data_IF_937680636504
#
_entry.id   IF_937680636504
#
_cell.length_a   1.000
_cell.length_b   1.000
_cell.length_c   1.000
_cell.angle_alpha   90.00
_cell.angle_beta   90.00
_cell.angle_gamma   90.00
#
_symmetry.space_group_name_H-M   'P 1'
#
loop_
_entity.id
_entity.type
_entity.pdbx_description
1 polymer ?
#
# COMPACT_ATOMS: atom_id res chain seq x y z
N UNK A 1 -39.37 -13.30 7.16
CA UNK A 1 -39.56 -14.48 6.72
C UNK A 1 -40.01 -14.29 5.09
N UNK A 2 -38.71 -15.02 4.65
CA UNK A 2 -39.55 -15.11 2.98
C UNK A 2 -40.00 -16.00 2.81
N UNK A 3 -40.77 -17.41 3.90
CA UNK A 3 -42.04 -17.79 3.56
C UNK A 3 -43.43 -17.12 3.86
N UNK A 4 -44.08 -17.33 3.29
CA UNK A 4 -45.73 -16.92 2.65
C UNK A 4 -46.23 -17.34 4.40
N UNK A 5 -46.14 -18.95 4.77
CA UNK A 5 -46.32 -19.09 5.89
C UNK A 5 -46.08 -18.78 7.13
N UNK A 6 -44.90 -18.30 7.25
CA UNK A 6 -44.59 -17.33 8.79
C UNK A 6 -44.99 -16.21 9.03
N UNK A 7 -45.69 -15.62 8.08
CA UNK A 7 -47.00 -14.44 8.50
C UNK A 7 -47.98 -14.53 8.99
N UNK A 8 -47.88 -14.57 10.20
CA UNK A 8 -49.22 -15.19 11.17
C UNK A 8 -50.16 -13.84 11.40
N UNK A 9 -49.77 -12.77 11.16
CA UNK A 9 -51.04 -11.55 11.34
C UNK A 9 -50.93 -10.15 9.78
N UNK A 10 -51.60 -9.69 9.86
CA UNK A 10 -52.00 -9.07 8.52
C UNK A 10 -50.82 -7.72 8.24
N UNK A 11 -50.50 -7.24 9.24
CA UNK A 11 -49.00 -6.49 9.70
C UNK A 11 -47.56 -6.85 8.95
N UNK A 12 -47.78 -8.22 10.00
CA UNK A 12 -46.73 -9.76 8.94
C UNK A 12 -46.36 -9.58 7.56
N UNK A 13 -47.78 -9.74 7.14
CA UNK A 13 -47.52 -9.88 5.56
C UNK A 13 -47.82 -8.54 4.58
N UNK A 14 -48.23 -7.32 5.67
CA UNK A 14 -47.33 -6.43 4.69
C UNK A 14 -45.72 -5.76 4.79
N UNK A 15 -45.03 -6.33 6.05
CA UNK A 15 -43.80 -6.51 6.05
C UNK A 15 -43.10 -7.78 5.78
N UNK A 16 -43.62 -8.61 5.05
CA UNK A 16 -42.98 -9.81 4.32
C UNK A 16 -42.35 -9.04 3.07
N UNK A 17 -41.35 -10.14 2.73
CA UNK A 17 -40.46 -9.27 1.51
C UNK A 17 -41.32 -9.86 -0.01
N UNK A 18 -42.01 -11.17 0.06
CA UNK A 18 -42.74 -11.07 -0.97
C UNK A 18 -43.68 -9.95 -1.19
N UNK A 19 -44.52 -9.33 -0.14
CA UNK A 19 -45.46 -8.17 -0.41
C UNK A 19 -44.57 -6.55 -0.62
N UNK A 20 -43.41 -6.68 -0.58
CA UNK A 20 -42.87 -5.38 -0.70
C UNK A 20 -42.87 -5.15 -2.39
N UNK A 21 -42.97 -3.52 -2.91
CA UNK A 21 -42.54 -2.88 -3.62
C UNK A 21 -41.72 -3.57 -4.05
N UNK A 22 -41.04 -2.95 -6.29
CA UNK A 22 -39.96 -3.05 -6.35
C UNK A 22 -38.72 -2.70 -5.58
N UNK A 23 -39.13 -1.72 -5.44
CA UNK A 23 -38.06 -1.04 -4.58
C UNK A 23 -37.71 -1.04 -3.10
N UNK A 24 -39.02 -1.63 -2.28
CA UNK A 24 -38.52 -2.46 -0.73
C UNK A 24 -38.07 -3.70 -1.02
N UNK A 25 -38.21 -4.63 -1.93
CA UNK A 25 -37.37 -5.89 -2.11
C UNK A 25 -35.76 -5.76 -2.49
N UNK A 26 -35.73 -4.18 -3.32
CA UNK A 26 -34.34 -3.89 -3.79
C UNK A 26 -34.00 -3.36 -2.27
N UNK A 27 -34.12 -2.93 -1.82
CA UNK A 27 -33.74 -1.79 -0.10
C UNK A 27 -33.49 -3.24 1.02
N UNK A 28 -34.26 -4.16 1.13
CA UNK A 28 -34.01 -5.53 1.75
C UNK A 28 -32.70 -5.82 1.17
N UNK A 29 -32.75 -6.70 -0.33
CA UNK A 29 -31.71 -7.26 -0.11
C UNK A 29 -30.29 -6.63 0.24
N UNK A 30 -30.09 -4.93 -0.13
CA UNK A 30 -29.30 -4.05 0.16
C UNK A 30 -29.17 -3.92 1.19
N UNK A 31 -29.80 -3.68 1.83
CA UNK A 31 -29.49 -4.14 3.44
C UNK A 31 -28.75 -4.61 3.88
N UNK A 32 -28.54 -6.01 3.94
CA UNK A 32 -27.44 -6.49 4.00
C UNK A 32 -26.06 -6.22 3.95
N UNK A 33 -25.27 -6.12 2.66
CA UNK A 33 -24.59 -5.55 1.88
C UNK A 33 -24.11 -4.19 2.74
N UNK A 34 -25.14 -3.20 2.30
CA UNK A 34 -25.02 -2.16 2.98
C UNK A 34 -24.58 -1.51 4.65
N UNK A 35 -25.02 -2.34 5.19
CA UNK A 35 -24.99 -2.54 6.34
C UNK A 35 -22.85 -2.95 7.23
N UNK A 36 -22.53 -3.62 5.91
CA UNK A 36 -21.44 -4.06 5.94
C UNK A 36 -20.20 -2.86 5.40
N UNK A 37 -20.99 -1.90 4.34
CA UNK A 37 -20.15 -0.37 4.18
C UNK A 37 -20.26 0.48 5.33
N UNK A 38 -21.44 0.32 5.80
CA UNK A 38 -21.54 1.39 7.19
C UNK A 38 -20.41 1.15 8.08
N UNK A 39 -20.74 -0.23 8.52
CA UNK A 39 -19.80 -0.79 9.82
C UNK A 39 -18.43 -0.77 9.37
N UNK A 40 -17.91 -1.18 8.25
CA UNK A 40 -16.20 -0.51 7.97
C UNK A 40 -16.13 1.09 7.94
N UNK A 41 -16.86 1.78 7.54
CA UNK A 41 -17.34 3.15 7.62
C UNK A 41 -17.10 4.00 8.90
N UNK A 42 -17.67 3.13 10.12
CA UNK A 42 -17.71 3.64 11.15
C UNK A 42 -16.79 3.30 12.06
N UNK A 43 -15.69 1.79 11.80
CA UNK A 43 -14.85 1.30 12.29
C UNK A 43 -13.44 2.12 11.66
N UNK A 44 -13.23 2.73 10.27
CA UNK A 44 -12.35 3.84 9.81
C UNK A 44 -12.30 5.56 10.30
N UNK A 45 -13.92 5.87 10.65
CA UNK A 45 -14.38 6.75 11.24
C UNK A 45 -13.60 6.80 12.74
N UNK A 46 -13.95 6.33 13.81
CA UNK A 46 -13.49 5.50 14.88
C UNK A 46 -12.20 5.64 15.14
N UNK A 47 -11.36 5.02 14.15
CA UNK A 47 -9.92 4.84 13.93
C UNK A 47 -9.13 6.60 13.77
N UNK A 48 -9.48 6.88 12.72
CA UNK A 48 -8.65 7.96 12.03
C UNK A 48 -9.35 9.29 13.46
N UNK A 49 -10.55 9.10 14.07
CA UNK A 49 -10.63 9.89 15.40
C UNK A 49 -9.39 10.09 16.13
N UNK A 50 -8.97 8.48 16.57
CA UNK A 50 -7.92 8.43 17.30
C UNK A 50 -6.54 9.36 17.13
N UNK A 51 -6.75 9.88 15.49
CA UNK A 51 -5.32 10.26 15.42
C UNK A 51 -4.07 9.64 14.66
N UNK A 52 -4.28 8.11 15.06
CA UNK A 52 -3.35 7.05 14.50
C UNK A 52 -3.78 7.32 12.84
N UNK A 53 -2.56 7.19 12.12
CA UNK A 53 -2.84 7.22 10.54
C UNK A 53 -3.33 6.13 10.05
N UNK A 54 -4.33 5.99 8.97
CA UNK A 54 -4.63 4.72 8.62
C UNK A 54 -4.48 4.61 7.09
N UNK A 55 -3.83 3.25 6.92
CA UNK A 55 -3.18 2.86 5.72
C UNK A 55 -4.14 2.78 4.80
N UNK A 56 -4.56 3.30 3.44
CA UNK A 56 -5.31 3.41 2.37
C UNK A 56 -4.07 2.77 1.16
N UNK A 57 -4.51 1.33 0.72
CA UNK A 57 -3.65 1.08 -0.22
C UNK A 57 -4.72 1.74 -1.65
N UNK A 58 -4.00 1.91 -2.91
CA UNK A 58 -4.18 2.16 -3.99
C UNK A 58 -4.24 0.61 -4.57
N UNK A 59 -4.48 0.31 -6.09
CA UNK A 59 -4.17 -0.78 -6.74
C UNK A 59 -2.78 -0.83 -7.07
N UNK A 60 -1.79 0.46 -7.76
CA UNK A 60 -0.82 1.01 -8.20
C UNK A 60 0.42 0.46 -6.97
N UNK A 61 -0.60 0.52 -5.79
CA UNK A 61 0.59 0.26 -4.57
C UNK A 61 0.96 -1.17 -4.57
N UNK A 62 0.09 -2.16 -4.81
CA UNK A 62 -0.27 -3.51 -4.45
C UNK A 62 0.81 -4.06 -6.12
N UNK A 63 0.76 -3.73 -7.10
CA UNK A 63 0.86 -4.32 -8.07
C UNK A 63 2.28 -4.57 -8.59
N UNK A 64 2.87 -4.66 -9.05
CA UNK A 64 4.27 -5.75 -9.12
C UNK A 64 4.81 -4.91 -10.24
N UNK A 65 4.46 -3.50 -10.54
CA UNK A 65 5.21 -2.20 -10.91
C UNK A 65 6.38 -2.26 -11.13
N UNK A 66 7.07 -1.84 -12.23
CA UNK A 66 8.54 -1.42 -11.95
C UNK A 66 8.45 0.18 -11.95
N UNK A 67 8.30 0.67 -11.28
CA UNK A 67 8.01 2.47 -10.92
C UNK A 67 9.75 3.15 -11.06
N UNK A 68 10.72 2.05 -10.22
CA UNK A 68 11.96 2.28 -9.98
C UNK A 68 12.82 1.51 -9.90
N UNK A 69 14.19 1.65 -10.65
CA UNK A 69 15.31 0.74 -10.40
C UNK A 69 16.51 1.42 -10.60
N UNK A 70 17.45 0.54 -9.13
CA UNK A 70 18.32 0.71 -8.73
C UNK A 70 19.49 0.76 -10.19
N UNK A 71 20.41 1.76 -10.45
CA UNK A 71 21.78 1.16 -11.28
C UNK A 71 22.30 0.28 -11.31
N UNK A 72 22.80 -0.58 -12.34
CA UNK A 72 24.16 -1.75 -12.32
C UNK A 72 23.29 -2.69 -11.54
N UNK A 73 22.09 -2.89 -11.26
CA UNK A 73 21.17 -3.74 -10.50
C UNK A 73 21.00 -5.24 -11.64
N UNK A 74 21.10 -6.42 -10.61
CA UNK A 74 20.95 -7.62 -11.30
C UNK A 74 19.42 -7.65 -12.39
N UNK A 75 18.49 -6.97 -12.07
CA UNK A 75 17.76 -6.44 -13.46
C UNK A 75 17.68 -5.91 -14.39
N UNK A 76 17.97 -4.55 -13.83
CA UNK A 76 18.34 -3.28 -14.40
C UNK A 76 19.83 -4.37 -15.77
N UNK A 77 20.68 -4.82 -15.48
CA UNK A 77 21.76 -5.84 -16.18
C UNK A 77 20.72 -6.35 -17.04
N UNK A 78 20.02 -6.71 -16.73
CA UNK A 78 19.10 -8.17 -17.63
C UNK A 78 18.20 -7.57 -18.07
N UNK A 79 18.05 -5.73 -18.50
CA UNK A 79 17.15 -5.36 -19.56
C UNK A 79 15.73 -5.20 -18.74
N UNK A 80 15.77 -5.01 -17.30
CA UNK A 80 14.07 -4.57 -16.98
C UNK A 80 14.32 -2.79 -17.06
N UNK A 81 12.96 -2.80 -17.55
CA UNK A 81 12.92 -0.91 -17.95
C UNK A 81 11.40 -0.40 -16.83
N UNK A 82 11.84 0.70 -16.11
CA UNK A 82 10.42 1.33 -15.73
C UNK A 82 9.46 1.40 -16.38
N UNK A 83 8.24 0.97 -15.84
CA UNK A 83 7.11 0.32 -16.60
C UNK A 83 6.63 -0.88 -17.03
N UNK A 84 7.80 -1.83 -16.66
CA UNK A 84 7.90 -3.39 -16.74
C UNK A 84 6.11 -3.70 -15.33
N UNK A 85 5.75 -4.71 -15.58
CA UNK A 85 4.66 -5.22 -14.83
C UNK A 85 5.54 -6.58 -14.55
N UNK A 86 5.86 -7.21 -13.26
CA UNK A 86 6.45 -8.57 -13.61
C UNK A 86 4.77 -9.22 -13.18
N UNK A 87 4.67 -10.00 -13.91
CA UNK A 87 3.58 -11.09 -13.64
C UNK A 87 3.67 -12.57 -13.51
N UNK A 88 4.77 -13.17 -14.07
CA UNK A 88 5.47 -14.59 -13.68
C UNK A 88 6.76 -14.14 -12.55
N UNK A 89 6.76 -15.11 -11.66
CA UNK A 89 8.31 -15.57 -11.25
C UNK A 89 8.77 -17.05 -11.11
N UNK A 90 9.64 -17.65 -11.74
CA UNK A 90 9.91 -19.34 -12.11
C UNK A 90 8.85 -19.62 -12.44
N UNK A 91 7.85 -19.34 -13.60
CA UNK A 91 6.30 -20.30 -13.71
C UNK A 91 5.65 -19.81 -12.95
N UNK A 92 6.09 -19.51 -11.47
CA UNK A 92 4.60 -18.88 -10.35
C UNK A 92 3.68 -17.45 -10.86
N UNK A 93 2.82 -17.33 -10.59
CA UNK A 93 2.00 -16.53 -11.31
C UNK A 93 1.96 -15.32 -10.03
N UNK A 94 2.51 -14.52 -10.17
CA UNK A 94 2.44 -13.14 -8.76
C UNK A 94 1.14 -11.83 -9.44
N UNK A 95 0.55 -12.06 -8.27
CA UNK A 95 0.03 -10.57 -8.23
C UNK A 95 0.02 -8.72 -8.13
N UNK A 96 1.08 -9.61 -6.97
CA UNK A 96 1.60 -8.31 -6.09
C UNK A 96 2.93 -7.88 -5.84
N UNK A 97 3.32 -7.31 -5.36
CA UNK A 97 4.91 -7.05 -5.41
C UNK A 97 5.32 -7.61 -3.74
N UNK A 98 4.42 -8.02 -2.86
CA UNK A 98 5.34 -8.65 -1.77
C UNK A 98 5.26 -9.68 -1.91
N UNK A 99 4.34 -10.41 -3.12
CA UNK A 99 5.20 -11.96 -3.91
C UNK A 99 6.26 -12.09 -4.58
N UNK A 100 6.35 -10.73 -5.18
CA UNK A 100 7.71 -10.71 -5.94
C UNK A 100 9.05 -10.65 -5.16
N UNK A 101 8.98 -9.84 -3.93
CA UNK A 101 9.84 -9.91 -3.23
C UNK A 101 10.28 -10.93 -2.11
N UNK A 102 9.03 -11.83 -1.58
CA UNK A 102 8.82 -12.89 -1.30
C UNK A 102 9.49 -14.52 -2.04
N UNK A 103 9.38 -14.28 -3.08
CA UNK A 103 9.71 -15.14 -3.96
C UNK A 103 11.32 -14.85 -4.68
N UNK A 104 11.66 -13.73 -4.78
CA UNK A 104 13.31 -13.32 -4.57
C UNK A 104 13.92 -13.53 -3.19
N UNK A 105 13.19 -13.41 -1.80
CA UNK A 105 13.70 -13.81 -0.81
C UNK A 105 14.44 -15.28 -0.68
N UNK A 106 13.29 -15.80 -1.25
CA UNK A 106 13.74 -17.61 -1.34
C UNK A 106 14.63 -18.51 -2.43
N UNK A 107 14.63 -17.07 -3.09
CA UNK A 107 15.52 -18.02 -4.46
C UNK A 107 16.95 -18.16 -3.91
N UNK A 108 17.43 -17.15 -2.54
CA UNK A 108 18.12 -17.62 -1.78
C UNK A 108 19.61 -17.68 -2.98
N UNK A 109 19.32 -16.74 -3.98
CA UNK A 109 20.46 -16.16 -4.71
C UNK A 109 20.70 -16.79 -5.73
N UNK A 110 19.85 -17.87 -6.17
CA UNK A 110 19.84 -18.34 -7.46
C UNK A 110 19.25 -17.62 -8.73
N UNK A 111 19.04 -17.78 -9.49
CA UNK A 111 18.66 -16.91 -11.02
C UNK A 111 17.11 -17.11 -11.26
N UNK A 112 16.62 -16.37 -11.48
CA UNK A 112 15.14 -16.36 -11.45
C UNK A 112 14.73 -15.53 -12.56
N UNK A 113 13.77 -16.64 -13.11
CA UNK A 113 13.28 -16.37 -14.42
C UNK A 113 11.92 -15.22 -14.70
N UNK A 114 11.80 -13.86 -14.66
CA UNK A 114 10.59 -12.76 -14.44
C UNK A 114 10.06 -13.24 -15.83
N UNK A 115 9.20 -13.19 -16.19
CA UNK A 115 7.90 -12.71 -17.35
C UNK A 115 7.57 -11.49 -16.95
N UNK A 116 7.67 -10.59 -17.68
CA UNK A 116 7.57 -8.96 -17.31
C UNK A 116 6.45 -8.78 -18.60
N UNK A 117 5.46 -8.14 -18.64
CA UNK A 117 4.40 -7.56 -19.63
C UNK A 117 5.31 -5.94 -19.65
N UNK A 118 5.66 -5.89 -21.06
CA UNK A 118 6.07 -4.28 -21.30
C UNK A 118 5.16 -3.92 -22.83
N UNK A 119 4.67 -2.75 -22.56
CA UNK A 119 3.73 -2.55 -23.64
C UNK A 119 2.83 -3.69 -24.63
N UNK A 120 2.12 -4.38 -23.14
CA UNK A 120 1.47 -5.44 -23.58
C UNK A 120 2.27 -6.49 -24.42
N UNK A 121 3.03 -7.25 -24.41
CA UNK A 121 3.90 -8.19 -24.89
C UNK A 121 4.75 -8.57 -23.58
N UNK A 122 4.48 -10.22 -23.45
CA UNK A 122 5.64 -10.71 -22.68
C UNK A 122 6.81 -11.12 -23.14
N UNK A 123 7.74 -10.52 -21.79
CA UNK A 123 9.03 -10.70 -22.24
C UNK A 123 9.85 -11.67 -20.97
N UNK A 124 10.61 -11.92 -21.58
CA UNK A 124 11.47 -13.06 -19.78
C UNK A 124 12.59 -12.08 -19.74
N UNK A 125 12.86 -12.60 -18.50
CA UNK A 125 14.29 -11.39 -18.10
C UNK A 125 14.98 -12.23 -16.97
N UNK A 126 16.12 -13.32 -17.23
CA UNK A 126 16.60 -14.06 -15.94
C UNK A 126 17.78 -12.81 -15.15
N UNK A 127 17.42 -12.58 -14.29
CA UNK A 127 18.07 -12.03 -12.96
C UNK A 127 18.74 -13.04 -12.02
N UNK A 128 20.32 -12.69 -11.39
CA UNK A 128 20.26 -13.29 -10.51
C UNK A 128 20.43 -12.26 -9.26
N UNK A 129 19.41 -12.48 -8.00
CA UNK A 129 19.46 -11.82 -7.12
C UNK A 129 20.79 -12.17 -6.08
N UNK A 130 21.01 -10.80 -5.75
CA UNK A 130 22.46 -10.17 -4.57
C UNK A 130 22.02 -9.92 -3.45
N UNK A 131 22.77 -10.39 -2.53
CA UNK A 131 22.83 -9.99 -1.18
C UNK A 131 22.71 -8.52 -0.79
N UNK A 132 21.78 -7.84 0.06
CA UNK A 132 21.73 -6.80 0.56
C UNK A 132 22.92 -6.59 1.75
N UNK A 133 24.15 -6.48 1.64
CA UNK A 133 24.98 -6.21 2.40
C UNK A 133 24.88 -4.83 3.31
N UNK A 134 23.86 -4.41 4.30
CA UNK A 134 23.57 -3.44 5.11
C UNK A 134 22.77 -2.99 5.75
N UNK A 135 22.03 -3.45 6.70
CA UNK A 135 21.60 -2.09 7.54
C UNK A 135 21.22 -2.72 9.18
N UNK A 136 21.83 -3.67 9.59
CA UNK A 136 21.93 -3.66 11.03
C UNK A 136 20.73 -4.45 11.10
N UNK A 137 19.98 -4.88 10.39
CA UNK A 137 19.17 -6.07 11.06
C UNK A 137 19.53 -7.75 11.52
N UNK A 138 19.64 -7.90 12.27
CA UNK A 138 20.01 -8.91 12.89
C UNK A 138 18.95 -9.87 12.67
N UNK A 139 18.69 -10.29 11.57
CA UNK A 139 18.15 -11.72 11.00
C UNK A 139 19.38 -12.80 11.07
N UNK A 140 19.33 -13.72 11.23
CA UNK A 140 20.39 -14.58 10.49
C UNK A 140 20.46 -14.94 9.02
N UNK A 141 19.03 -15.10 8.71
CA UNK A 141 18.87 -15.21 7.45
C UNK A 141 19.43 -13.70 6.24
N UNK A 142 20.63 -14.65 5.21
CA UNK A 142 20.81 -12.84 4.54
C UNK A 142 19.56 -12.34 3.48
N UNK A 143 19.25 -11.30 3.38
CA UNK A 143 18.60 -10.45 2.55
C UNK A 143 18.91 -10.56 0.92
N UNK A 144 18.02 -10.76 -0.07
CA UNK A 144 18.30 -10.83 -0.85
C UNK A 144 17.65 -9.71 -1.84
N UNK A 145 18.32 -9.22 -2.73
CA UNK A 145 17.57 -7.94 -3.62
C UNK A 145 17.93 -8.52 -5.13
N UNK A 146 16.91 -8.31 -6.07
CA UNK A 146 17.64 -7.69 -7.64
C UNK A 146 17.24 -6.36 -8.36
N UNK A 147 17.69 -5.19 -6.75
CA UNK A 147 16.96 -3.87 -7.38
C UNK A 147 15.83 -3.30 -7.86
N UNK A 148 14.81 -3.93 -7.75
CA UNK A 148 13.53 -3.25 -7.76
C UNK A 148 13.18 -2.51 -6.41
N UNK A 149 13.09 -1.54 -6.26
CA UNK A 149 12.97 -0.92 -5.05
C UNK A 149 12.22 0.03 -5.00
N UNK A 150 11.29 -0.11 -3.54
CA UNK A 150 9.58 -0.10 -3.16
C UNK A 150 9.12 1.44 -3.53
N UNK A 151 10.06 2.32 -4.51
CA UNK A 151 9.13 3.84 -4.60
C UNK A 151 9.98 4.44 -5.35
N UNK A 152 9.78 5.16 -6.04
CA UNK A 152 10.56 6.69 -6.94
C UNK A 152 10.42 7.50 -5.90
N UNK A 153 11.26 8.02 -5.67
CA UNK A 153 11.62 9.55 -5.08
C UNK A 153 10.85 10.61 -4.99
N UNK A 154 9.46 10.27 -5.20
CA UNK A 154 8.26 11.54 -5.22
C UNK A 154 7.82 11.81 -4.22
N UNK A 155 7.40 13.31 -4.08
CA UNK A 155 6.90 13.30 -2.82
C UNK A 155 5.74 13.98 -3.69
N UNK A 156 4.81 12.81 -2.72
CA UNK A 156 3.04 12.93 -2.58
C UNK A 156 2.53 13.99 -2.10
N UNK A 157 2.85 14.09 -0.47
CA UNK A 157 2.47 15.17 0.51
C UNK A 157 3.27 15.84 0.75
N UNK A 158 3.42 17.11 1.45
CA UNK A 158 4.17 17.32 2.40
C UNK A 158 2.84 18.04 3.49
N UNK A 159 3.39 17.47 4.85
CA UNK A 159 3.31 18.14 5.60
C UNK A 159 3.63 19.41 6.42
N UNK A 160 2.18 20.44 6.57
CA UNK A 160 1.96 21.57 7.07
C UNK A 160 2.79 21.65 8.38
N UNK A 161 3.79 23.07 8.49
CA UNK A 161 4.95 23.60 9.26
C UNK A 161 6.05 22.63 9.38
N UNK A 162 6.47 21.28 9.10
CA UNK A 162 6.91 20.85 8.34
C UNK A 162 8.55 21.33 8.07
N UNK A 163 9.93 20.90 8.34
CA UNK A 163 10.75 21.12 7.22
C UNK A 163 11.12 21.39 6.22
N UNK A 164 10.33 20.30 5.71
CA UNK A 164 10.02 20.41 4.18
C UNK A 164 9.25 21.49 3.36
N UNK A 165 8.37 21.60 4.22
CA UNK A 165 7.25 22.83 3.58
C UNK A 165 8.22 23.92 3.75
N UNK A 166 8.70 24.16 5.07
CA UNK A 166 9.71 25.56 5.11
C UNK A 166 10.43 25.94 4.14
N UNK A 167 11.32 24.40 3.73
CA UNK A 167 12.21 24.49 2.44
C UNK A 167 11.44 24.65 1.28
N UNK A 168 10.42 24.56 1.23
CA UNK A 168 9.47 24.90 -0.50
C UNK A 168 9.42 23.54 -1.18
N UNK A 169 9.32 22.66 -0.58
CA UNK A 169 9.30 21.01 -1.15
C UNK A 169 7.70 21.22 -1.50
N UNK A 170 7.11 20.56 -2.57
CA UNK A 170 5.57 20.36 -2.99
C UNK A 170 5.48 19.42 -3.56
N UNK A 171 4.10 18.90 -3.42
CA UNK A 171 4.27 17.54 -3.96
C UNK A 171 4.17 17.23 -5.48
N UNK A 172 4.62 16.42 -6.10
CA UNK A 172 4.95 15.98 -7.26
C UNK A 172 6.20 16.71 -7.21
N UNK A 173 7.31 17.10 -6.50
CA UNK A 173 8.75 16.67 -6.88
C UNK A 173 9.67 15.44 -6.73
N UNK A 174 10.02 15.17 -7.61
CA UNK A 174 11.10 14.11 -7.81
C UNK A 174 12.53 14.34 -7.27
N UNK A 175 12.93 13.95 -6.03
CA UNK A 175 14.33 14.31 -5.58
C UNK A 175 15.47 13.36 -6.17
N UNK A 176 16.24 14.29 -7.19
CA UNK A 176 17.08 13.66 -8.02
C UNK A 176 18.82 13.27 -7.30
N UNK A 177 18.84 14.42 -6.41
CA UNK A 177 20.22 14.22 -5.35
C UNK A 177 19.75 14.69 -3.92
N UNK A 178 20.83 14.46 -3.18
CA UNK A 178 20.74 14.88 -2.00
C UNK A 178 22.43 14.90 -1.39
N UNK A 179 22.46 16.40 -1.29
CA UNK A 179 24.23 16.51 -1.45
C UNK A 179 25.32 15.61 -2.34
N UNK A 180 24.52 16.08 -3.39
CA UNK A 180 25.37 15.59 -4.53
C UNK A 180 25.12 14.22 -4.53
N UNK A 181 24.89 13.37 -4.10
CA UNK A 181 24.54 12.26 -4.23
C UNK A 181 23.05 12.12 -5.08
N UNK A 182 23.42 10.50 -6.22
CA UNK A 182 21.71 10.82 -6.77
C UNK A 182 20.99 9.57 -6.24
N UNK A 183 20.27 9.93 -6.29
CA UNK A 183 18.89 9.28 -5.40
C UNK A 183 18.11 8.66 -6.51
N UNK A 184 17.94 7.28 -6.72
CA UNK A 184 17.43 6.73 -7.49
C UNK A 184 15.59 6.51 -6.79
N UNK A 185 15.64 5.82 -5.40
CA UNK A 185 14.18 5.63 -4.11
C UNK A 185 14.19 6.17 -3.94
N UNK A 186 13.15 5.93 -2.68
CA UNK A 186 12.17 6.29 -1.63
C UNK A 186 13.26 6.22 -0.63
N UNK A 187 13.65 4.67 -0.66
CA UNK A 187 14.45 4.02 0.43
C UNK A 187 15.89 4.89 0.67
N UNK A 188 16.25 4.94 -0.34
CA UNK A 188 17.60 5.76 -0.70
C UNK A 188 17.52 7.45 0.24
N UNK A 189 16.41 8.09 -0.14
CA UNK A 189 16.38 9.25 0.27
C UNK A 189 15.91 9.02 2.01
N UNK A 190 15.00 7.92 2.28
CA UNK A 190 14.68 8.38 3.66
C UNK A 190 15.96 7.90 4.78
N UNK A 191 16.80 7.00 4.07
CA UNK A 191 18.11 6.64 4.54
C UNK A 191 18.97 7.82 4.80
N UNK A 192 18.99 8.86 4.00
CA UNK A 192 19.89 9.73 3.99
C UNK A 192 19.33 10.83 5.04
N UNK A 193 18.20 10.92 5.26
CA UNK A 193 17.61 12.13 5.96
C UNK A 193 17.92 11.71 6.93
N UNK A 194 17.53 9.81 7.50
CA UNK A 194 17.62 9.93 9.09
C UNK A 194 18.68 9.95 9.73
N UNK A 195 20.19 9.88 8.68
CA UNK A 195 21.08 9.85 9.15
C UNK A 195 21.86 10.98 9.52
N UNK A 196 21.30 12.14 9.08
CA UNK A 196 21.32 13.53 9.42
C UNK A 196 20.90 14.28 10.16
N UNK A 197 20.01 14.32 11.05
CA UNK A 197 19.22 14.60 12.13
C UNK A 197 19.96 16.37 11.87
N UNK A 198 19.43 17.24 12.27
CA UNK A 198 19.41 18.74 12.45
C UNK A 198 21.03 19.27 11.39
N UNK A 199 20.70 18.38 10.25
CA UNK A 199 22.29 19.05 9.57
C UNK A 199 21.19 19.41 8.32
N UNK A 200 21.56 20.48 7.54
CA UNK A 200 21.44 20.87 6.24
C UNK A 200 21.36 20.06 5.32
N UNK A 201 20.42 19.39 4.17
CA UNK A 201 21.09 18.48 3.26
C UNK A 201 20.33 19.32 2.48
N UNK A 202 21.16 19.76 1.19
CA UNK A 202 21.04 19.70 0.20
C UNK A 202 20.30 19.32 -1.22
N UNK A 203 18.96 19.23 -1.26
CA UNK A 203 18.18 18.67 -2.23
C UNK A 203 18.01 18.83 -3.62
N UNK A 204 18.54 18.57 -4.51
CA UNK A 204 17.86 18.46 -5.88
C UNK A 204 16.48 17.90 -6.10
N UNK A 205 15.81 18.78 -6.76
CA UNK A 205 14.52 18.13 -6.77
C UNK A 205 13.88 18.17 -9.03
N UNK A 206 13.07 17.87 -9.32
CA UNK A 206 12.57 18.18 -10.66
C UNK A 206 11.27 18.27 -10.54
N UNK A 207 10.97 19.52 -10.66
CA UNK A 207 9.35 20.31 -10.67
C UNK A 207 9.08 20.18 -12.21
N UNK A 208 8.13 19.63 -12.84
CA UNK A 208 7.63 20.47 -13.45
C UNK A 208 8.63 20.31 -15.22
N UNK A 209 9.71 19.03 -14.31
CA UNK A 209 11.08 19.33 -15.70
C UNK A 209 11.93 19.92 -15.50
N UNK A 210 11.91 21.18 -14.58
CA UNK A 210 12.98 21.88 -14.24
C UNK A 210 13.87 21.79 -13.23
N UNK A 211 14.82 21.67 -12.71
CA UNK A 211 15.78 21.33 -11.34
C UNK A 211 15.41 22.03 -10.88
N UNK A 212 15.45 22.38 -9.34
CA UNK A 212 15.11 23.31 -8.43
C UNK A 212 15.85 22.75 -7.15
N UNK A 213 17.20 23.39 -7.07
CA UNK A 213 17.87 23.31 -5.39
C UNK A 213 16.92 23.65 -4.14
N UNK A 214 16.78 23.05 -2.93
CA UNK A 214 16.42 23.08 -1.82
C UNK A 214 17.22 22.50 -0.86
N UNK A 215 17.26 23.61 0.18
CA UNK A 215 17.83 23.47 1.34
C UNK A 215 16.95 22.98 2.57
N UNK A 216 16.74 21.44 3.03
CA UNK A 216 16.13 21.10 4.04
C UNK A 216 16.67 20.83 5.21
N UNK A 217 16.45 21.57 6.53
CA UNK A 217 17.19 20.81 7.23
C UNK A 217 16.05 20.06 8.76
N UNK A 218 16.68 18.40 8.22
CA UNK A 218 15.57 17.41 9.48
C UNK A 218 15.43 18.20 10.83
N UNK A 219 14.44 17.76 11.45
CA UNK A 219 14.00 17.73 12.97
C UNK A 219 14.96 16.31 13.47
N UNK A 220 15.29 16.04 14.80
CA UNK A 220 15.69 15.22 15.41
C UNK A 220 14.08 14.38 15.70
N UNK A 221 14.20 13.41 15.97
CA UNK A 221 12.82 12.80 16.46
C UNK A 221 13.76 11.28 17.28
N UNK A 222 13.49 11.10 18.53
CA UNK A 222 14.34 9.65 19.20
C UNK A 222 12.93 9.12 18.39
N UNK A 223 13.37 7.42 18.31
CA UNK A 223 12.68 6.28 17.70
C UNK A 223 13.55 4.99 18.39
N UNK A 224 12.19 4.60 19.40
CA UNK A 224 13.05 3.39 19.79
C UNK A 224 12.53 1.86 19.22
N UNK A 225 14.05 1.40 18.33
CA UNK A 225 13.94 0.17 17.68
C UNK A 225 14.49 -0.93 18.25
N UNK A 226 13.80 -1.77 18.86
CA UNK A 226 14.34 -3.08 19.11
C UNK A 226 14.98 -3.11 20.66
N UNK A 227 14.54 -1.75 21.30
CA UNK A 227 14.79 -1.63 22.68
C UNK A 227 15.77 -0.27 22.80
N UNK A 228 16.55 -0.02 21.48
CA UNK A 228 17.53 0.84 21.18
C UNK A 228 16.97 1.97 21.05
N UNK A 229 17.41 3.06 21.50
CA UNK A 229 16.99 4.81 21.29
C UNK A 229 17.72 4.82 20.29
N UNK A 230 17.51 5.50 19.08
CA UNK A 230 17.97 5.96 17.89
C UNK A 230 17.05 6.96 17.77
N UNK A 231 18.38 8.43 17.50
CA UNK A 231 17.94 9.70 17.33
C UNK A 231 17.79 9.69 15.27
N UNK A 232 16.82 9.98 14.65
CA UNK A 232 16.55 9.91 13.57
C UNK A 232 15.85 11.43 12.87
N UNK A 233 16.61 11.83 11.59
CA UNK A 233 16.06 13.00 11.11
C UNK A 233 14.73 12.66 10.30
N UNK A 234 13.89 13.65 10.47
CA UNK A 234 12.80 13.70 9.41
C UNK A 234 12.31 15.48 8.80
N UNK A 235 11.65 15.12 7.63
CA UNK A 235 11.51 16.59 6.99
C UNK A 235 9.88 16.02 6.94
N UNK A 236 9.18 15.34 7.26
CA UNK A 236 7.46 15.39 7.15
C UNK A 236 6.96 15.39 5.61
N UNK A 237 7.54 14.44 4.71
CA UNK A 237 6.75 14.69 3.77
C UNK A 237 6.46 13.15 3.40
N UNK A 238 5.71 12.45 2.36
CA UNK A 238 5.43 11.04 2.00
C UNK A 238 5.27 10.85 0.63
N UNK A 239 5.47 9.58 -0.07
CA UNK A 239 5.55 8.86 -0.60
C UNK A 239 4.49 8.00 -1.55
N UNK A 240 4.57 7.83 -2.91
CA UNK A 240 3.66 6.69 -3.54
C UNK A 240 3.74 5.45 -2.50
N UNK A 241 2.75 4.70 -1.99
CA UNK A 241 2.34 3.56 -2.02
C UNK A 241 2.78 3.94 -0.28
N UNK A 242 2.62 5.02 0.20
CA UNK A 242 2.51 5.30 1.83
C UNK A 242 1.27 6.60 1.93
N UNK A 243 0.22 6.61 1.40
CA UNK A 243 -0.81 7.22 1.68
C UNK A 243 -1.35 6.86 2.97
N UNK A 244 -1.02 8.11 3.85
CA UNK A 244 -1.39 7.91 4.92
C UNK A 244 -2.03 8.84 5.01
N UNK A 245 -3.51 8.36 5.28
CA UNK A 245 -5.12 9.08 5.71
C UNK A 245 -4.78 9.59 7.00
N UNK A 246 -4.88 10.98 7.90
CA UNK A 246 -5.10 11.52 9.08
C UNK A 246 -5.59 12.49 8.82
N UNK A 247 -6.26 12.32 10.30
CA UNK A 247 -7.57 13.48 10.65
C UNK A 247 -7.01 14.44 11.92
N UNK A 248 -7.19 15.66 11.36
CA UNK A 248 -6.84 16.60 12.82
C UNK A 248 -8.04 16.23 13.57
N UNK A 249 -9.03 16.52 13.37
CA UNK A 249 -10.26 16.39 13.97
C UNK A 249 -11.29 15.37 13.95
N UNK A 250 -11.85 15.29 15.00
CA UNK A 250 -13.60 14.53 14.85
C UNK A 250 -14.29 14.42 13.56
N UNK A 251 -14.40 15.55 13.12
CA UNK A 251 -15.57 16.43 11.93
C UNK A 251 -14.76 15.58 10.75
N UNK A 252 -13.26 16.08 10.67
CA UNK A 252 -12.63 15.51 9.51
C UNK A 252 -12.14 13.52 9.55
N UNK A 253 -12.24 12.98 10.70
CA UNK A 253 -12.68 11.81 10.67
C UNK A 253 -13.68 10.66 10.06
N UNK A 254 -14.64 11.91 10.44
CA UNK A 254 -16.16 11.08 9.49
C UNK A 254 -16.10 10.86 7.86
N UNK A 255 -15.69 12.32 7.62
CA UNK A 255 -15.15 12.50 5.32
C UNK A 255 -14.34 11.56 5.45
N UNK A 256 -12.66 11.73 6.11
CA UNK A 256 -11.84 10.60 5.78
C UNK A 256 -12.42 8.78 6.07
N UNK A 257 -13.11 8.81 7.14
CA UNK A 257 -13.89 7.45 7.11
C UNK A 257 -14.72 7.01 6.06
N UNK A 258 -15.51 7.83 5.28
CA UNK A 258 -15.93 7.47 3.94
C UNK A 258 -15.08 7.44 2.75
N UNK A 259 -13.79 8.63 2.53
CA UNK A 259 -12.89 8.20 1.70
C UNK A 259 -12.01 7.09 1.89
N UNK A 260 -11.85 6.82 2.94
CA UNK A 260 -11.41 5.43 3.36
C UNK A 260 -11.92 4.36 2.94
N UNK A 261 -13.38 4.16 3.33
CA UNK A 261 -14.19 2.68 2.65
C UNK A 261 -14.11 2.97 1.04
N UNK A 262 -14.42 3.81 0.26
CA UNK A 262 -14.42 4.12 -0.72
C UNK A 262 -13.15 3.95 -1.36
N UNK A 263 -12.05 3.90 -1.46
CA UNK A 263 -10.64 3.94 -1.38
C UNK A 263 -10.33 2.12 -1.23
N UNK A 264 -10.72 1.03 -0.17
CA UNK A 264 -10.86 0.13 -0.14
C UNK A 264 -11.65 -0.49 -1.03
N UNK A 265 -13.00 -0.16 -1.31
CA UNK A 265 -13.94 -0.44 -2.44
C UNK A 265 -13.45 -0.46 -3.54
N UNK A 266 -12.96 0.71 -3.95
CA UNK A 266 -12.37 1.06 -5.23
C UNK A 266 -11.30 -0.37 -6.08
N UNK A 267 -10.84 -0.19 -4.93
CA UNK A 267 -9.13 -1.55 -4.42
C UNK A 267 -9.88 -2.72 -4.82
N UNK A 268 -11.22 -3.11 -4.39
CA UNK A 268 -11.81 -4.45 -4.29
C UNK A 268 -12.55 -4.57 -6.19
N UNK A 269 -12.99 -3.36 -6.50
CA UNK A 269 -13.71 -3.50 -7.66
C UNK A 269 -12.75 -3.42 -9.09
N UNK A 270 -11.60 -2.75 -8.65
CA UNK A 270 -10.16 -2.34 -9.38
C UNK A 270 -9.34 -3.60 -10.10
N UNK A 271 -9.39 -4.83 -8.39
CA UNK A 271 -9.12 -5.96 -8.52
C UNK A 271 -9.80 -6.92 -9.14
N UNK A 272 -10.94 -7.45 -8.77
CA UNK A 272 -11.82 -8.00 -9.48
C UNK A 272 -11.71 -7.65 -11.34
N UNK A 273 -12.22 -6.48 -11.17
CA UNK A 273 -11.94 -6.20 -12.69
C UNK A 273 -10.54 -7.00 -13.60
N UNK A 274 -9.54 -6.26 -13.02
CA UNK A 274 -8.36 -6.76 -13.64
C UNK A 274 -8.21 -8.41 -13.80
N UNK A 275 -8.79 -8.56 -12.59
CA UNK A 275 -8.62 -10.50 -12.64
C UNK A 275 -9.86 -10.73 -14.11
N UNK A 276 -10.58 -10.21 -14.40
CA UNK A 276 -11.63 -10.72 -15.59
C UNK A 276 -10.55 -10.38 -16.59
N UNK A 277 -10.51 -9.47 -16.45
CA UNK A 277 -9.45 -8.94 -18.13
C UNK A 277 -7.93 -9.52 -18.42
N UNK A 278 -8.03 -10.45 -17.32
CA UNK A 278 -6.60 -11.08 -17.24
C UNK A 278 -5.26 -10.58 -16.99
N UNK A 279 -5.56 -9.59 -16.42
CA UNK A 279 -4.35 -8.64 -16.02
C UNK A 279 -3.76 -9.23 -14.38
N UNK A 280 -4.48 -10.21 -13.80
CA UNK A 280 -4.26 -10.59 -12.52
C UNK A 280 -4.72 -11.80 -12.36
N UNK A 281 -3.92 -12.95 -11.97
CA UNK A 281 -3.83 -14.65 -12.17
C UNK A 281 -5.28 -14.47 -10.88
N UNK A 282 -6.22 -15.24 -10.93
CA UNK A 282 -7.24 -15.99 -10.59
C UNK A 282 -7.33 -16.75 -9.20
N UNK A 283 -5.93 -17.19 -9.40
CA UNK A 283 -5.37 -18.46 -8.61
C UNK A 283 -4.89 -18.26 -7.50
N UNK A 284 -4.64 -16.54 -7.39
CA UNK A 284 -3.93 -16.07 -6.54
C UNK A 284 -5.00 -15.31 -5.09
N UNK A 285 -6.23 -16.18 -5.34
CA UNK A 285 -7.33 -15.35 -4.70
C UNK A 285 -7.21 -15.78 -3.17
N UNK A 286 -7.52 -15.54 -2.19
CA UNK A 286 -7.02 -16.20 -0.91
C UNK A 286 -8.44 -16.79 -0.74
N UNK A 287 -7.89 -18.27 -0.46
CA UNK A 287 -9.07 -19.35 0.05
C UNK A 287 -9.04 -18.98 1.08
N UNK A 288 -10.02 -20.13 1.89
CA UNK A 288 -10.62 -20.33 3.09
C UNK A 288 -9.42 -20.37 4.26
N UNK A 289 -8.36 -20.94 3.63
CA UNK A 289 -6.78 -21.00 4.60
C UNK A 289 -6.23 -19.98 4.56
N UNK A 290 -5.75 -18.81 3.54
CA UNK A 290 -5.93 -17.52 3.87
C UNK A 290 -6.29 -16.53 5.03
N UNK A 291 -7.77 -16.93 4.59
CA UNK A 291 -8.30 -16.25 5.46
C UNK A 291 -8.19 -16.47 7.13
N UNK A 292 -7.87 -18.14 7.44
CA UNK A 292 -7.86 -18.54 8.73
C UNK A 292 -6.07 -17.63 9.26
N UNK A 293 -5.38 -17.98 8.68
CA UNK A 293 -4.25 -17.57 8.39
C UNK A 293 -4.00 -15.59 9.12
N UNK A 294 -4.04 -15.40 8.16
CA UNK A 294 -5.27 -13.65 7.97
C UNK A 294 -5.30 -13.63 9.46
N UNK A 295 -6.66 -14.09 9.62
CA UNK A 295 -7.58 -13.78 11.40
C UNK A 295 -6.70 -14.09 12.22
N UNK A 296 -5.94 -15.06 12.22
CA UNK A 296 -4.54 -15.43 12.60
C UNK A 296 -3.52 -14.77 13.59
N UNK A 297 -2.74 -14.48 12.11
CA UNK A 297 -2.09 -13.27 12.32
C UNK A 297 -2.71 -12.05 13.25
N UNK A 298 -3.83 -11.49 12.87
CA UNK A 298 -4.59 -10.15 13.26
C UNK A 298 -4.82 -10.40 14.96
N UNK A 299 -5.20 -11.93 15.15
CA UNK A 299 -5.50 -12.01 16.65
C UNK A 299 -3.80 -11.83 17.73
N UNK A 300 -2.65 -12.29 16.76
CA UNK A 300 -1.41 -12.15 17.51
C UNK A 300 -1.12 -10.80 17.64
N UNK A 301 -1.80 -9.80 16.55
CA UNK A 301 -1.06 -8.57 17.03
C UNK A 301 -2.08 -7.93 17.73
N UNK A 302 -2.49 -8.11 18.17
CA UNK A 302 -4.20 -7.34 19.09
C UNK A 302 -5.55 -7.04 18.49
N UNK A 303 -5.78 -6.37 19.54
CA UNK A 303 -7.31 -6.09 19.01
C UNK A 303 -7.21 -5.13 17.71
N UNK A 304 -6.61 -4.03 17.62
CA UNK A 304 -7.01 -2.59 16.99
C UNK A 304 -6.73 -3.86 15.14
N UNK A 305 -5.34 -4.97 15.07
CA UNK A 305 -5.59 -5.82 14.23
C UNK A 305 -6.30 -6.51 13.52
N UNK A 306 -7.26 -7.15 14.75
CA UNK A 306 -8.27 -7.71 14.56
C UNK A 306 -9.63 -6.33 13.84
N UNK A 307 -9.78 -5.37 14.78
CA UNK A 307 -10.66 -4.19 14.21
C UNK A 307 -10.75 -4.12 12.92
N UNK A 308 -9.44 -3.34 12.25
CA UNK A 308 -8.97 -3.20 11.09
C UNK A 308 -9.35 -4.72 10.14
N UNK A 309 -9.28 -5.87 10.26
CA UNK A 309 -9.48 -6.88 9.36
C UNK A 309 -11.30 -7.09 9.40
N UNK A 310 -11.48 -6.84 10.34
CA UNK A 310 -13.18 -6.59 10.72
C UNK A 310 -13.52 -5.36 9.19
N UNK A 311 -13.05 -4.35 9.30
CA UNK A 311 -13.30 -3.37 8.25
C UNK A 311 -12.88 -3.82 6.82
N UNK A 312 -12.09 -4.20 6.29
CA UNK A 312 -11.63 -4.69 5.08
C UNK A 312 -12.48 -5.70 4.67
N UNK A 313 -13.12 -7.11 5.51
CA UNK A 313 -13.77 -8.17 4.83
C UNK A 313 -14.88 -7.34 4.82
N UNK A 314 -15.69 -6.51 5.78
CA UNK A 314 -16.40 -6.01 5.60
C UNK A 314 -17.21 -5.51 4.02
N UNK A 315 -15.92 -4.79 3.41
CA UNK A 315 -16.00 -4.56 2.31
C UNK A 315 -16.18 -5.12 1.08
N UNK A 316 -15.27 -6.25 1.69
CA UNK A 316 -15.37 -6.93 0.39
C UNK A 316 -16.73 -8.13 0.76
N UNK A 317 -17.53 -8.29 1.40
CA UNK A 317 -18.78 -8.97 1.97
C UNK A 317 -19.82 -8.32 1.08
N UNK A 318 -19.58 -7.22 1.24
CA UNK A 318 -20.73 -5.76 0.75
C UNK A 318 -20.85 -5.66 -0.93
#
# INVERSE_FOLDING_TARGET
GEDETEATTSDDRRRSFAHQGLWGKVLIVAAGPGFNFILAYLIFAGWLSTGTPLFVPTFRDLSADIEALVPDSPVAKAGMEIGDRVVKVNGKDISTRTELLDLVAKSKGQPIALEVRREGQLKTITATPVIITGDGTHTDEPLYTIGVEETPPLVTSVMHGSPAASAGVQPGDRVVTIDGQTIYTWGQMTTQVREHPLKPLTFEVLREGARTTLTVTPTSEKVTVNGQTLEVGKIGISGPGRSLMHSNNPAEAVYHGLEATWGWTELTAVGLYKMVVGDISSKNIGGPLTIANISGEAASQGASSVVFLIAILSINLG
#
